data_IF_747845006320
#
_entry.id   IF_747845006320
#
_cell.length_a   1.000
_cell.length_b   1.000
_cell.length_c   1.000
_cell.angle_alpha   90.00
_cell.angle_beta   90.00
_cell.angle_gamma   90.00
#
_symmetry.space_group_name_H-M   'P 1'
#
loop_
_entity.id
_entity.type
_entity.pdbx_description
1 polymer ?
#
# COMPACT_ATOMS: atom_id res chain seq x y z
N UNK A 1 -3.70 -12.72 5.02
CA UNK A 1 -4.78 -12.20 4.15
C UNK A 1 -5.70 -13.06 3.97
N UNK A 2 -6.87 -13.47 3.86
CA UNK A 2 -7.24 -14.19 3.26
C UNK A 2 -7.93 -13.70 1.93
N UNK A 3 -8.92 -14.90 0.86
CA UNK A 3 -9.60 -14.52 -0.54
C UNK A 3 -10.36 -14.09 -0.15
N UNK A 4 -11.47 -13.03 -0.43
CA UNK A 4 -12.66 -12.93 0.10
C UNK A 4 -13.27 -13.74 -0.90
N UNK A 5 -14.39 -14.22 0.60
CA UNK A 5 -15.13 -15.40 0.26
C UNK A 5 -16.48 -14.92 0.48
N UNK A 6 -17.06 -13.65 0.80
CA UNK A 6 -18.15 -12.92 0.87
C UNK A 6 -18.71 -12.91 1.95
N UNK A 7 -17.77 -13.62 3.36
CA UNK A 7 -18.15 -13.28 4.48
C UNK A 7 -17.90 -11.74 5.06
N UNK A 8 -18.51 -11.58 6.04
CA UNK A 8 -18.27 -9.61 6.55
C UNK A 8 -17.09 -9.89 7.38
N UNK A 9 -16.28 -8.92 6.62
CA UNK A 9 -14.75 -8.18 7.55
C UNK A 9 -15.17 -8.45 8.89
N UNK A 10 -14.24 -8.54 9.69
CA UNK A 10 -13.83 -8.14 11.49
C UNK A 10 -13.83 -6.60 11.11
N UNK A 11 -13.76 -6.19 12.63
CA UNK A 11 -12.93 -4.85 13.10
C UNK A 11 -11.72 -4.22 12.83
N UNK A 12 -10.67 -5.53 11.98
CA UNK A 12 -9.53 -5.40 11.73
C UNK A 12 -9.23 -5.73 10.30
N UNK A 13 -10.11 -5.92 9.32
CA UNK A 13 -10.06 -6.74 7.98
C UNK A 13 -10.27 -5.23 7.08
N UNK A 14 -9.75 -5.03 6.23
CA UNK A 14 -9.91 -4.48 5.36
C UNK A 14 -9.86 -5.05 3.97
N UNK A 15 -11.37 -4.88 3.33
CA UNK A 15 -10.84 -5.13 1.29
C UNK A 15 -9.98 -4.54 0.45
N UNK A 16 -8.89 -5.62 -0.03
CA UNK A 16 -8.18 -5.00 -0.74
C UNK A 16 -8.41 -5.77 -2.49
N UNK A 17 -8.66 -4.67 -3.27
CA UNK A 17 -8.50 -5.42 -4.55
C UNK A 17 -6.52 -5.41 -5.36
N UNK A 18 -6.57 -6.24 -5.40
CA UNK A 18 -5.13 -6.74 -6.76
C UNK A 18 -5.46 -7.56 -7.46
N UNK A 19 -4.16 -7.60 -8.26
CA UNK A 19 -3.75 -7.63 -9.36
C UNK A 19 -2.89 -9.05 -9.49
N UNK A 20 -3.66 -10.43 -9.57
CA UNK A 20 -2.22 -11.70 -9.82
C UNK A 20 -1.50 -10.85 -11.28
N UNK A 21 -0.26 -11.24 -10.91
CA UNK A 21 0.75 -10.74 -12.42
C UNK A 21 1.58 -11.90 -13.25
N UNK A 22 1.43 -12.85 -12.14
CA UNK A 22 1.68 -14.11 -12.98
C UNK A 22 1.40 -15.84 -11.75
N UNK A 23 1.93 -16.51 -12.92
CA UNK A 23 1.45 -17.66 -12.21
C UNK A 23 2.40 -18.55 -10.71
N UNK A 24 3.27 -17.71 -10.38
CA UNK A 24 4.08 -17.81 -9.05
C UNK A 24 3.33 -16.92 -8.14
N UNK A 25 2.08 -16.48 -8.66
CA UNK A 25 1.52 -15.88 -6.87
C UNK A 25 2.03 -14.28 -7.06
N UNK A 26 2.62 -13.86 -7.65
CA UNK A 26 2.78 -12.38 -7.27
C UNK A 26 1.63 -12.04 -7.68
N UNK A 27 1.45 -10.83 -6.84
CA UNK A 27 0.28 -9.78 -6.79
C UNK A 27 1.41 -7.95 -6.86
N UNK A 28 0.41 -7.28 -7.93
CA UNK A 28 0.35 -5.58 -7.65
C UNK A 28 -0.70 -5.34 -7.03
N UNK A 29 -1.29 -3.98 -6.57
CA UNK A 29 -1.63 -2.94 -5.29
C UNK A 29 -2.21 -1.95 -6.63
N UNK A 30 -1.52 -1.78 -7.74
CA UNK A 30 -1.82 -1.02 -8.55
C UNK A 30 -0.69 0.30 -8.21
N UNK A 31 -0.18 0.33 -6.78
CA UNK A 31 0.65 1.44 -6.93
C UNK A 31 1.98 1.18 -7.02
N UNK A 32 2.74 1.65 -8.11
CA UNK A 32 3.64 1.46 -8.76
C UNK A 32 5.18 2.14 -8.90
N UNK A 33 4.43 3.26 -8.41
CA UNK A 33 5.61 4.76 -7.83
C UNK A 33 4.95 5.59 -7.24
N UNK A 34 5.91 6.14 -6.43
CA UNK A 34 5.69 7.49 -5.09
C UNK A 34 6.27 8.45 -5.45
N UNK A 35 5.40 9.52 -6.03
CA UNK A 35 6.79 10.84 -6.46
C UNK A 35 6.86 11.54 -5.23
N UNK A 36 7.82 12.49 -5.46
CA UNK A 36 8.24 13.56 -4.25
C UNK A 36 9.16 14.75 -4.79
N UNK A 37 9.04 16.02 -4.52
CA UNK A 37 9.45 17.10 -4.50
C UNK A 37 11.09 17.03 -5.15
N UNK A 38 11.60 17.50 -5.78
CA UNK A 38 12.88 17.63 -6.06
C UNK A 38 13.74 18.03 -4.35
N UNK A 39 14.66 17.25 -4.92
CA UNK A 39 15.77 17.44 -2.88
C UNK A 39 15.14 16.83 -2.23
N UNK A 40 13.73 15.71 -2.06
CA UNK A 40 13.34 15.13 -0.89
C UNK A 40 13.79 13.83 -0.78
N UNK A 41 14.35 13.56 -1.60
CA UNK A 41 14.81 11.92 -1.97
C UNK A 41 15.18 11.46 -1.00
N UNK A 42 16.48 11.70 0.33
CA UNK A 42 16.86 11.19 1.48
C UNK A 42 16.09 11.09 2.06
N UNK A 43 15.08 11.89 2.46
CA UNK A 43 13.70 11.51 3.36
C UNK A 43 13.42 9.87 3.09
N UNK A 44 13.42 9.64 2.18
CA UNK A 44 12.46 8.37 1.62
C UNK A 44 13.45 6.95 1.49
N UNK A 45 14.63 6.91 1.64
CA UNK A 45 15.70 6.38 1.65
C UNK A 45 15.34 5.10 2.42
N UNK A 46 15.12 5.40 3.79
CA UNK A 46 14.62 4.21 4.77
C UNK A 46 13.09 3.63 4.58
N UNK A 47 12.77 3.98 3.49
CA UNK A 47 11.00 3.90 3.20
C UNK A 47 11.25 2.29 2.94
N UNK A 48 10.49 1.78 4.13
CA UNK A 48 10.04 0.23 3.58
C UNK A 48 9.10 -0.73 3.39
N UNK A 49 7.61 0.62 3.60
CA UNK A 49 6.00 -0.21 3.04
C UNK A 49 5.99 1.22 2.89
N UNK A 50 4.79 0.62 1.77
CA UNK A 50 3.60 1.60 1.32
C UNK A 50 2.74 2.01 2.39
N UNK A 51 2.40 2.93 2.39
CA UNK A 51 0.93 3.66 2.92
C UNK A 51 -0.19 3.81 1.96
N UNK A 52 -1.35 3.13 1.70
CA UNK A 52 -2.54 2.99 0.94
C UNK A 52 -3.34 3.63 1.80
N UNK A 53 -4.13 4.16 0.67
CA UNK A 53 -5.51 4.40 1.04
C UNK A 53 -6.80 3.65 0.53
N UNK A 54 -7.63 2.84 1.16
CA UNK A 54 -8.28 2.15 0.80
C UNK A 54 -9.53 2.20 0.68
N UNK A 55 -10.12 2.32 -0.13
CA UNK A 55 -11.78 2.46 -0.18
C UNK A 55 -12.96 1.67 0.47
N UNK A 56 -14.03 1.59 0.48
CA UNK A 56 -15.07 0.55 0.66
C UNK A 56 -15.73 -0.41 -0.47
N UNK A 57 -14.76 -0.11 -1.53
CA UNK A 57 -15.43 -1.30 -2.73
C UNK A 57 -13.61 -1.81 -2.97
N UNK A 58 -12.39 -1.69 -1.81
CA UNK A 58 -11.63 -1.98 -1.93
C UNK A 58 -10.59 -1.79 -3.03
N UNK A 59 -10.82 -0.61 -4.14
CA UNK A 59 -9.95 0.14 -4.42
C UNK A 59 -9.03 0.77 -3.82
N UNK A 60 -7.59 1.33 -3.98
CA UNK A 60 -6.49 1.72 -3.53
C UNK A 60 -5.85 2.51 -3.90
N UNK A 61 -5.16 3.80 -3.60
CA UNK A 61 -4.61 4.65 -3.71
C UNK A 61 -3.20 4.56 -3.08
N UNK A 62 -1.94 4.68 -3.36
CA UNK A 62 -0.69 4.97 -2.57
C UNK A 62 -0.71 6.43 -2.28
N UNK A 63 -0.31 6.67 -0.86
CA UNK A 63 -0.77 8.19 -0.38
C UNK A 63 0.31 8.21 0.17
N UNK A 64 1.88 7.24 0.65
CA UNK A 64 2.93 7.54 1.14
C UNK A 64 3.71 6.61 1.32
N UNK A 65 4.64 6.83 1.85
CA UNK A 65 6.28 5.85 2.83
C UNK A 65 5.89 6.00 4.12
N UNK A 66 6.48 4.43 4.56
CA UNK A 66 6.61 4.11 6.20
C UNK A 66 7.55 3.75 6.20
N UNK A 67 8.91 4.17 7.13
CA UNK A 67 9.67 3.77 8.02
C UNK A 67 9.70 2.02 8.50
N UNK A 68 11.11 1.56 8.39
CA UNK A 68 10.73 0.30 9.51
C UNK A 68 9.95 -0.29 10.56
N UNK A 69 9.70 1.00 10.94
CA UNK A 69 9.12 0.91 12.77
C UNK A 69 7.10 1.26 11.85
N UNK A 70 7.02 1.36 10.75
CA UNK A 70 5.86 1.58 10.15
C UNK A 70 5.47 3.03 10.65
N UNK A 71 6.11 3.86 10.67
CA UNK A 71 5.93 5.42 11.01
C UNK A 71 5.80 6.54 8.98
N UNK A 72 4.77 6.88 8.96
CA UNK A 72 5.27 7.64 7.67
C UNK A 72 6.10 8.49 7.71
N UNK A 73 6.38 8.12 6.52
CA UNK A 73 7.96 9.34 6.44
C UNK A 73 7.01 10.56 5.64
N UNK A 74 7.17 11.73 6.15
CA UNK A 74 6.69 13.05 5.83
C UNK A 74 8.06 14.33 5.59
N UNK A 75 7.84 14.83 4.59
CA UNK A 75 8.76 15.52 4.31
C UNK A 75 8.84 16.90 5.06
N UNK A 76 9.97 17.09 5.72
CA UNK A 76 9.64 19.19 6.27
C UNK A 76 9.91 20.06 5.22
#
# INVERSE_FOLDING_TARGET
>A
SRADDGRELAANEVRLKYKQVDSSGRIRLGAESFFFEEGQAPQFVNARYDVLHVDAAGNSVLIGLADADGRVISPD
#
